data_IF_013325632629
#
_entry.id   IF_013325632629
#
_cell.length_a   1.000
_cell.length_b   1.000
_cell.length_c   1.000
_cell.angle_alpha   90.00
_cell.angle_beta   90.00
_cell.angle_gamma   90.00
#
_symmetry.space_group_name_H-M   'P 1'
#
loop_
_entity.id
_entity.type
_entity.pdbx_description
1 polymer ?
#
# COMPACT_ATOMS: atom_id res chain seq x y z
N UNK A 1 -6.34 -16.33 28.20
CA UNK A 1 -6.10 -18.00 27.81
C UNK A 1 -4.99 -18.15 26.56
N UNK A 2 -4.30 -18.51 25.72
CA UNK A 2 -2.89 -18.12 25.28
C UNK A 2 -3.51 -18.97 23.56
N UNK A 3 -4.23 -18.63 22.39
CA UNK A 3 -3.73 -19.26 21.47
C UNK A 3 -2.44 -20.03 21.19
N UNK A 4 -2.41 -20.95 20.68
CA UNK A 4 -1.60 -22.06 20.05
C UNK A 4 -1.44 -21.37 18.46
N UNK A 5 -0.12 -20.97 18.44
CA UNK A 5 0.42 -21.01 17.06
C UNK A 5 1.20 -21.31 16.41
N UNK A 6 1.27 -22.70 15.44
CA UNK A 6 2.20 -23.81 15.23
C UNK A 6 2.28 -23.61 13.33
N UNK A 7 3.76 -23.61 13.15
CA UNK A 7 3.77 -23.92 11.69
C UNK A 7 3.70 -25.45 11.41
N UNK A 8 3.30 -25.72 10.67
CA UNK A 8 3.02 -27.23 9.90
C UNK A 8 3.63 -27.32 8.60
N UNK A 9 3.91 -28.19 7.87
CA UNK A 9 4.05 -28.56 6.55
C UNK A 9 3.42 -28.15 5.67
N UNK A 10 2.37 -27.75 5.70
CA UNK A 10 1.51 -27.20 4.85
C UNK A 10 1.05 -25.90 5.11
N UNK A 11 2.09 -25.26 6.51
CA UNK A 11 1.41 -23.96 6.53
C UNK A 11 0.96 -23.65 8.15
N UNK A 12 0.20 -22.69 8.52
CA UNK A 12 0.16 -21.91 9.72
C UNK A 12 -1.16 -22.58 10.61
N UNK A 13 -0.84 -23.09 11.44
CA UNK A 13 -2.33 -23.36 11.94
C UNK A 13 -2.31 -22.86 14.10
N UNK A 14 -3.46 -22.10 13.92
CA UNK A 14 -4.07 -21.41 14.76
C UNK A 14 -5.09 -22.27 15.60
N UNK A 15 -4.56 -22.84 16.84
CA UNK A 15 -5.40 -23.63 17.42
C UNK A 15 -5.85 -22.98 18.96
N UNK A 16 -7.53 -23.21 19.19
CA UNK A 16 -7.69 -23.33 20.76
C UNK A 16 -8.49 -24.29 20.95
N UNK A 17 -8.11 -25.15 22.06
CA UNK A 17 -8.50 -26.79 22.55
C UNK A 17 -10.19 -26.24 22.96
N UNK A 18 -10.39 -25.38 23.42
CA UNK A 18 -11.63 -24.67 23.54
C UNK A 18 -12.67 -24.04 23.12
N UNK A 19 -12.36 -24.54 21.56
CA UNK A 19 -13.04 -23.96 20.71
C UNK A 19 -13.04 -22.21 20.57
N UNK A 20 -13.05 -21.83 19.05
CA UNK A 20 -13.31 -20.32 18.95
C UNK A 20 -15.10 -20.10 18.09
N UNK A 21 -15.66 -19.28 18.49
CA UNK A 21 -16.34 -18.80 18.06
C UNK A 21 -15.77 -17.23 16.88
N UNK A 22 -15.78 -17.94 15.55
CA UNK A 22 -15.28 -17.23 14.14
C UNK A 22 -16.26 -16.37 13.74
N UNK A 23 -15.75 -15.63 12.81
CA UNK A 23 -16.68 -14.84 12.02
C UNK A 23 -15.72 -14.70 10.69
N UNK A 24 -15.56 -15.78 9.45
CA UNK A 24 -14.46 -15.15 8.69
C UNK A 24 -14.91 -15.51 7.04
N UNK A 25 -14.38 -14.96 6.20
CA UNK A 25 -14.96 -15.04 4.82
C UNK A 25 -13.76 -16.01 4.13
N UNK A 26 -12.75 -16.96 4.51
CA UNK A 26 -12.20 -18.07 4.35
C UNK A 26 -12.72 -19.17 3.27
N UNK A 27 -12.40 -19.68 2.39
CA UNK A 27 -12.51 -20.42 1.34
C UNK A 27 -13.28 -21.48 2.09
N UNK A 28 -12.76 -22.17 2.87
CA UNK A 28 -13.82 -23.05 3.59
C UNK A 28 -13.78 -22.38 4.90
N UNK A 29 -15.04 -22.14 5.09
CA UNK A 29 -15.95 -21.77 6.28
C UNK A 29 -17.48 -21.21 6.06
N UNK A 30 -18.42 -21.62 6.91
CA UNK A 30 -19.80 -20.93 6.25
C UNK A 30 -20.19 -19.77 6.83
N UNK A 31 -19.04 -18.97 7.23
CA UNK A 31 -18.76 -17.62 8.05
C UNK A 31 -19.01 -17.23 9.44
N UNK A 32 -20.02 -18.07 10.11
CA UNK A 32 -19.69 -18.49 11.60
C UNK A 32 -19.78 -19.73 11.71
N UNK A 33 -18.88 -19.89 12.67
CA UNK A 33 -18.28 -20.83 12.57
C UNK A 33 -17.75 -21.28 14.15
N UNK A 34 -18.18 -22.51 14.74
CA UNK A 34 -17.35 -22.77 15.97
C UNK A 34 -16.05 -23.97 15.80
N UNK A 35 -14.84 -23.80 15.57
CA UNK A 35 -13.79 -24.16 15.59
C UNK A 35 -12.57 -24.61 16.71
N UNK A 36 -11.72 -25.20 16.40
CA UNK A 36 -10.99 -25.60 17.00
C UNK A 36 -9.34 -25.27 16.39
N UNK A 37 -9.69 -25.08 15.40
CA UNK A 37 -8.61 -24.69 14.11
C UNK A 37 -8.24 -23.79 13.37
N UNK A 38 -7.70 -23.07 12.78
CA UNK A 38 -7.43 -21.91 12.02
C UNK A 38 -6.54 -22.26 10.98
N UNK A 39 -6.84 -22.89 9.51
CA UNK A 39 -5.72 -23.53 9.06
C UNK A 39 -5.36 -22.14 7.89
N UNK A 40 -3.73 -21.90 7.48
CA UNK A 40 -3.46 -21.17 6.56
C UNK A 40 -2.42 -22.01 5.55
N UNK A 41 -3.32 -22.56 4.46
CA UNK A 41 -2.26 -23.05 3.86
C UNK A 41 -1.52 -22.39 2.57
N UNK A 42 -0.16 -22.64 2.80
CA UNK A 42 0.80 -22.67 1.40
C UNK A 42 0.08 -22.85 -0.10
N UNK A 43 -0.23 -22.14 -0.79
CA UNK A 43 -0.64 -22.65 -2.17
C UNK A 43 0.86 -23.12 -3.08
N UNK A 44 0.44 -23.72 -3.63
CA UNK A 44 1.59 -23.85 -4.82
C UNK A 44 0.28 -24.31 -6.18
N UNK A 45 0.35 -22.77 -6.51
CA UNK A 45 -0.26 -22.32 -8.07
C UNK A 45 -1.75 -22.98 -8.43
N UNK A 46 -2.66 -23.70 -7.12
CA UNK A 46 -3.65 -24.53 -8.22
C UNK A 46 -4.45 -24.27 -7.12
N UNK A 47 -5.54 -23.51 -7.58
CA UNK A 47 -7.55 -23.26 -7.11
C UNK A 47 -7.94 -24.83 -6.80
N UNK A 48 -7.21 -25.72 -6.93
CA UNK A 48 -7.87 -26.81 -7.12
C UNK A 48 -7.20 -27.98 -5.59
N UNK A 49 -6.15 -27.69 -4.96
CA UNK A 49 -5.69 -28.48 -4.21
C UNK A 49 -5.42 -27.67 -2.98
N UNK A 50 -6.45 -26.85 -2.77
CA UNK A 50 -7.14 -26.35 -1.66
C UNK A 50 -8.26 -27.42 -1.18
N UNK A 51 -9.22 -27.70 -1.71
CA UNK A 51 -10.40 -28.32 -1.14
C UNK A 51 -9.83 -30.07 -1.24
N UNK A 52 -8.83 -30.58 -1.59
CA UNK A 52 -8.11 -31.62 -1.94
C UNK A 52 -7.60 -31.58 -1.01
N UNK A 53 -6.51 -30.69 -0.29
CA UNK A 53 -5.99 -30.66 1.04
C UNK A 53 -6.89 -30.26 2.26
N UNK A 54 -7.88 -29.42 1.84
CA UNK A 54 -8.65 -29.70 3.03
C UNK A 54 -9.53 -30.77 3.07
N UNK A 55 -9.47 -31.68 2.33
CA UNK A 55 -9.75 -33.38 2.42
C UNK A 55 -9.22 -33.69 3.37
N UNK A 56 -8.02 -33.18 3.11
CA UNK A 56 -7.01 -34.10 4.21
C UNK A 56 -7.27 -33.77 5.55
N UNK A 57 -7.33 -32.43 5.95
CA UNK A 57 -7.31 -31.80 6.98
C UNK A 57 -8.55 -32.95 7.99
N UNK A 58 -9.83 -32.65 7.17
CA UNK A 58 -10.89 -33.67 7.53
C UNK A 58 -10.26 -35.38 8.17
N UNK A 59 -9.09 -35.37 8.49
CA UNK A 59 -9.11 -36.77 8.42
C UNK A 59 -7.91 -37.00 9.97
N UNK A 60 -7.71 -35.08 10.54
CA UNK A 60 -7.31 -35.22 11.44
C UNK A 60 -7.70 -34.09 12.84
N UNK A 61 -8.04 -34.69 13.43
CA UNK A 61 -8.88 -34.00 14.80
C UNK A 61 -9.47 -32.50 14.76
N UNK A 62 -10.78 -32.50 15.04
CA UNK A 62 -11.26 -31.35 15.73
C UNK A 62 -11.98 -30.24 14.35
N UNK A 63 -13.12 -29.73 14.69
CA UNK A 63 -13.18 -28.49 13.44
C UNK A 63 -12.40 -27.30 13.27
N UNK A 64 -12.84 -27.17 11.95
CA UNK A 64 -12.08 -26.26 11.38
C UNK A 64 -12.07 -25.12 10.29
N UNK A 65 -11.37 -23.70 10.41
CA UNK A 65 -11.71 -23.04 9.15
C UNK A 65 -10.53 -23.17 8.14
N UNK A 66 -10.50 -22.73 6.90
CA UNK A 66 -8.79 -23.02 6.13
C UNK A 66 -8.87 -22.21 5.04
N UNK A 67 -8.07 -21.22 4.96
CA UNK A 67 -7.72 -19.90 3.44
C UNK A 67 -6.34 -20.62 2.98
N UNK A 68 -6.08 -20.55 1.55
CA UNK A 68 -4.98 -20.63 0.85
C UNK A 68 -4.35 -19.14 0.70
N UNK A 69 -3.20 -19.46 1.00
CA UNK A 69 -2.38 -18.08 0.43
C UNK A 69 -0.93 -18.37 -0.51
N UNK A 70 -0.50 -17.83 -0.96
CA UNK A 70 0.64 -17.49 -1.98
C UNK A 70 1.85 -17.27 -0.92
N UNK A 71 1.64 -16.80 0.05
CA UNK A 71 2.95 -16.67 0.51
C UNK A 71 2.24 -16.95 2.68
N UNK A 72 3.25 -17.45 3.21
CA UNK A 72 3.29 -17.52 4.51
C UNK A 72 3.95 -16.49 5.35
N UNK A 73 4.31 -15.33 4.75
CA UNK A 73 4.90 -14.17 5.78
C UNK A 73 3.73 -13.61 6.59
N UNK A 74 3.91 -13.63 7.75
CA UNK A 74 3.19 -13.40 9.11
C UNK A 74 3.45 -12.54 9.91
N UNK A 75 3.56 -12.17 10.28
CA UNK A 75 3.55 -10.88 11.85
C UNK A 75 2.92 -11.10 12.60
N UNK A 76 3.06 -11.53 13.96
CA UNK A 76 1.87 -11.52 15.20
C UNK A 76 2.21 -10.50 15.97
N UNK A 77 1.17 -10.03 16.48
CA UNK A 77 1.49 -8.36 17.37
C UNK A 77 0.07 -8.82 18.60
N UNK A 78 0.83 -8.96 19.98
CA UNK A 78 -0.31 -9.12 20.88
C UNK A 78 -0.36 -7.67 21.93
N UNK A 79 -1.36 -7.45 21.94
CA UNK A 79 -1.88 -6.42 22.97
C UNK A 79 -3.05 -6.61 24.29
N UNK A 80 -2.58 -6.81 25.20
CA UNK A 80 -3.21 -7.52 26.10
C UNK A 80 -3.94 -8.55 26.31
N UNK A 81 -5.45 -8.71 25.67
CA UNK A 81 -6.52 -9.63 25.15
C UNK A 81 -6.73 -9.46 23.68
N UNK A 82 -5.97 -8.78 22.85
CA UNK A 82 -6.18 -8.95 21.35
C UNK A 82 -4.78 -9.13 20.98
N UNK A 83 -4.92 -10.22 19.90
CA UNK A 83 -4.00 -10.72 19.19
C UNK A 83 -4.19 -10.65 17.59
N UNK A 84 -3.07 -10.23 16.96
CA UNK A 84 -3.33 -9.88 15.71
C UNK A 84 -2.01 -10.75 14.80
N UNK A 85 -2.84 -11.58 13.73
CA UNK A 85 -1.78 -11.78 12.53
C UNK A 85 -2.16 -11.18 11.39
N UNK A 86 -1.08 -10.59 11.08
CA UNK A 86 -0.98 -9.70 9.52
C UNK A 86 0.42 -10.60 8.56
N UNK A 87 -0.98 -11.26 7.39
CA UNK A 87 -0.18 -11.92 6.41
C UNK A 87 0.01 -11.07 5.39
N UNK A 88 1.13 -11.09 4.53
CA UNK A 88 1.27 -10.23 3.49
C UNK A 88 2.33 -10.64 2.63
N UNK A 89 1.32 -10.92 1.65
CA UNK A 89 1.90 -11.56 -0.32
C UNK A 89 2.87 -10.34 -0.35
N UNK A 90 3.79 -10.71 -0.84
CA UNK A 90 4.33 -9.97 -1.63
C UNK A 90 4.87 -9.89 -3.33
N UNK A 91 4.20 -9.84 -4.08
CA UNK A 91 4.89 -10.16 -5.79
C UNK A 91 5.55 -9.44 -6.10
N UNK A 92 5.63 -8.38 -5.31
CA UNK A 92 7.13 -7.17 -5.54
C UNK A 92 7.94 -7.30 -5.10
N UNK A 93 8.98 -8.06 -5.98
CA UNK A 93 10.12 -8.45 -5.83
C UNK A 93 11.23 -6.47 -5.63
N UNK A 94 10.81 -5.78 -4.36
CA UNK A 94 11.52 -4.68 -4.48
C UNK A 94 12.74 -4.66 -4.85
N UNK A 95 13.78 -5.92 -4.59
CA UNK A 95 14.93 -5.86 -5.07
C UNK A 95 15.33 -5.36 -6.38
N UNK A 96 13.97 -5.32 -7.27
CA UNK A 96 14.45 -4.99 -8.50
C UNK A 96 14.24 -3.78 -8.87
N UNK A 97 13.57 -3.00 -7.85
CA UNK A 97 12.74 -1.69 -8.17
C UNK A 97 14.07 -0.36 -7.92
N UNK A 98 15.62 -0.83 -7.06
CA UNK A 98 16.66 0.57 -6.92
C UNK A 98 17.15 -0.25 -8.04
N UNK A 99 17.62 -1.43 -8.45
CA UNK A 99 18.77 -2.03 -9.50
C UNK A 99 18.26 -1.52 -10.78
N UNK A 100 16.69 -1.87 -11.27
CA UNK A 100 15.87 -2.23 -12.63
C UNK A 100 14.92 -0.66 -13.21
N UNK A 101 15.62 -0.01 -12.65
CA UNK A 101 15.37 1.80 -12.88
C UNK A 101 15.05 1.78 -14.81
N UNK A 102 16.29 0.56 -15.19
CA UNK A 102 16.42 0.30 -16.77
C UNK A 102 15.86 -0.89 -17.26
N UNK A 103 14.77 -1.46 -16.16
CA UNK A 103 13.98 -2.51 -16.87
C UNK A 103 12.55 -2.17 -16.97
N UNK A 104 11.91 -0.80 -16.00
CA UNK A 104 10.64 -0.13 -16.15
C UNK A 104 10.29 0.25 -17.25
N UNK A 105 11.23 0.24 -18.56
CA UNK A 105 10.74 0.39 -19.86
C UNK A 105 9.44 -0.34 -20.45
N UNK A 106 8.33 -0.83 -19.39
CA UNK A 106 7.10 -2.14 -19.70
C UNK A 106 6.31 -1.68 -18.42
N UNK A 107 5.43 -0.66 -19.19
CA UNK A 107 4.21 -0.31 -18.10
C UNK A 107 3.70 -2.01 -17.80
N UNK A 108 3.42 -2.58 -18.27
CA UNK A 108 2.93 -4.00 -18.41
C UNK A 108 3.65 -4.49 -16.65
N UNK A 109 4.60 -4.10 -16.20
CA UNK A 109 5.67 -4.40 -15.20
C UNK A 109 4.69 -4.13 -13.67
N UNK A 110 3.64 -2.99 -13.86
CA UNK A 110 3.18 -2.61 -12.81
C UNK A 110 1.91 -3.16 -12.57
N UNK A 111 1.18 -3.64 -13.69
CA UNK A 111 -0.36 -3.84 -14.02
C UNK A 111 -0.47 -5.34 -13.29
N UNK A 112 0.47 -5.95 -12.64
CA UNK A 112 0.88 -7.51 -11.92
C UNK A 112 0.96 -7.59 -11.02
N UNK A 113 1.50 -6.07 -10.13
CA UNK A 113 1.96 -6.43 -8.63
C UNK A 113 0.89 -6.47 -7.68
N UNK A 114 0.95 -7.56 -7.04
CA UNK A 114 -0.33 -7.61 -6.21
C UNK A 114 0.45 -7.23 -4.64
N UNK A 115 -0.40 -7.11 -4.05
CA UNK A 115 -0.35 -6.98 -2.22
C UNK A 115 -1.35 -7.35 -1.71
N UNK A 116 -1.14 -8.78 -1.00
CA UNK A 116 -2.31 -9.41 -0.58
C UNK A 116 -1.95 -8.84 1.29
N UNK A 117 -3.02 -8.15 2.02
CA UNK A 117 -3.27 -7.98 3.05
C UNK A 117 -3.95 -8.49 3.73
N UNK A 118 -4.01 -9.75 4.51
CA UNK A 118 -5.08 -10.27 5.23
C UNK A 118 -4.83 -10.52 6.71
N UNK A 119 -5.70 -10.78 7.32
CA UNK A 119 -5.82 -10.30 8.75
C UNK A 119 -6.45 -11.83 9.44
N UNK A 120 -5.82 -12.56 10.74
CA UNK A 120 -6.72 -13.50 12.18
C UNK A 120 -6.65 -12.30 12.87
N UNK A 121 -7.83 -12.04 13.97
CA UNK A 121 -7.75 -11.10 14.58
C UNK A 121 -8.45 -11.95 15.81
N UNK A 122 -7.77 -12.36 17.26
CA UNK A 122 -7.87 -12.87 18.04
C UNK A 122 -8.26 -12.09 19.32
N UNK A 123 -9.55 -12.26 19.67
CA UNK A 123 -9.94 -10.97 21.10
C UNK A 123 -10.36 -12.10 21.81
N UNK A 124 -9.36 -12.26 23.22
CA UNK A 124 -9.26 -13.35 24.03
C UNK A 124 -10.59 -12.97 25.40
N UNK A 125 -11.78 -12.72 24.75
CA UNK A 125 -12.76 -12.34 25.37
C UNK A 125 -14.46 -13.52 24.75
N UNK A 126 -15.40 -13.56 25.48
CA UNK A 126 -16.22 -14.39 24.90
C UNK A 126 -17.54 -13.00 24.34
N UNK A 127 -17.53 -12.93 22.79
CA UNK A 127 -18.35 -11.87 22.24
C UNK A 127 -19.15 -12.42 21.41
N UNK A 128 -20.63 -11.97 21.31
CA UNK A 128 -21.75 -12.76 20.51
C UNK A 128 -21.36 -12.50 19.25
N UNK A 129 -21.95 -13.09 18.20
CA UNK A 129 -21.53 -13.03 16.92
C UNK A 129 -21.85 -11.51 16.08
N UNK A 130 -22.45 -10.83 16.55
CA UNK A 130 -23.06 -9.49 16.36
C UNK A 130 -21.77 -8.47 16.40
N UNK A 131 -21.17 -8.58 17.74
CA UNK A 131 -19.86 -7.92 17.88
C UNK A 131 -18.92 -8.47 16.71
N UNK A 132 -18.47 -9.68 16.56
CA UNK A 132 -17.69 -10.20 15.66
C UNK A 132 -17.99 -9.71 14.36
N UNK A 133 -19.09 -9.55 13.54
CA UNK A 133 -19.51 -8.83 12.57
C UNK A 133 -18.86 -7.09 12.41
N UNK A 134 -19.17 -6.64 13.30
CA UNK A 134 -18.64 -5.06 13.65
C UNK A 134 -17.36 -4.86 13.88
N UNK A 135 -16.63 -6.02 13.91
CA UNK A 135 -15.16 -6.02 14.27
C UNK A 135 -14.80 -6.40 12.96
N UNK A 136 -15.48 -7.32 11.99
CA UNK A 136 -14.51 -7.28 10.63
C UNK A 136 -15.07 -6.23 9.95
N UNK A 137 -16.29 -5.65 9.94
CA UNK A 137 -16.45 -4.43 9.29
C UNK A 137 -15.08 -3.39 9.52
N UNK A 138 -14.98 -3.48 10.60
CA UNK A 138 -14.19 -1.97 11.52
C UNK A 138 -12.61 -2.65 10.62
N UNK A 139 -12.35 -3.35 10.67
CA UNK A 139 -11.35 -4.05 10.16
C UNK A 139 -10.93 -3.34 8.83
N UNK A 140 -11.68 -4.04 8.04
CA UNK A 140 -11.76 -3.97 6.64
C UNK A 140 -11.75 -2.48 6.23
N UNK A 141 -12.31 -1.64 7.39
CA UNK A 141 -12.60 0.09 6.79
C UNK A 141 -11.23 0.77 7.12
N UNK A 142 -10.81 -0.49 8.72
CA UNK A 142 -9.31 0.42 9.19
C UNK A 142 -8.31 0.28 8.02
N UNK A 143 -7.96 -1.24 7.50
CA UNK A 143 -7.26 -1.60 6.39
C UNK A 143 -7.08 -0.59 5.39
N UNK A 144 -8.92 -0.13 4.79
CA UNK A 144 -8.84 0.48 3.30
C UNK A 144 -8.22 2.00 3.94
N UNK A 145 -8.40 3.01 5.02
CA UNK A 145 -7.85 3.61 5.74
C UNK A 145 -6.29 4.19 5.99
N UNK A 146 -6.04 2.84 6.37
CA UNK A 146 -4.52 2.76 6.92
C UNK A 146 -3.84 3.25 5.46
N UNK A 147 -3.84 2.31 4.62
CA UNK A 147 -3.52 1.79 3.23
C UNK A 147 -3.71 3.27 2.18
N UNK A 148 -4.90 4.23 2.65
CA UNK A 148 -4.83 5.61 2.07
C UNK A 148 -3.47 6.46 2.68
N UNK A 149 -3.36 6.29 3.81
CA UNK A 149 -3.01 7.52 4.70
C UNK A 149 -1.55 7.00 4.59
N UNK A 150 -1.13 6.03 4.68
CA UNK A 150 0.17 5.32 3.76
C UNK A 150 0.40 5.93 2.60
N UNK A 151 0.13 6.89 1.62
CA UNK A 151 0.23 7.92 1.08
C UNK A 151 0.71 6.41 -0.01
N UNK A 152 0.13 5.30 -0.28
CA UNK A 152 0.52 4.32 -1.33
C UNK A 152 0.37 4.94 -2.95
N UNK A 153 1.02 4.32 -4.08
CA UNK A 153 0.35 4.70 -5.58
C UNK A 153 -0.81 4.11 -5.57
N UNK A 154 -1.77 5.07 -6.48
CA UNK A 154 -3.06 4.84 -6.55
C UNK A 154 -2.92 3.14 -7.32
N UNK A 155 -1.97 2.83 -7.66
CA UNK A 155 -1.90 1.55 -8.67
C UNK A 155 -2.13 0.68 -7.48
N UNK A 156 -1.49 0.87 -6.51
CA UNK A 156 -1.24 -0.26 -5.52
C UNK A 156 -2.49 -0.15 -4.67
N UNK A 157 -2.75 1.14 -4.24
CA UNK A 157 -4.20 0.89 -3.87
C UNK A 157 -5.39 0.35 -4.56
N UNK A 158 -5.56 0.59 -5.65
CA UNK A 158 -6.41 -0.36 -6.41
C UNK A 158 -6.18 -1.67 -6.31
N UNK A 159 -4.85 -2.42 -6.36
CA UNK A 159 -4.96 -3.90 -5.74
C UNK A 159 -4.85 -4.30 -5.04
N UNK A 160 -6.06 -3.66 -3.83
CA UNK A 160 -6.66 -4.60 -2.91
C UNK A 160 -7.33 -5.49 -3.36
N UNK A 161 -7.28 -7.35 -3.23
CA UNK A 161 -6.91 -8.47 -4.08
C UNK A 161 -8.20 -8.47 -3.28
N UNK A 162 -9.48 -9.09 -4.16
CA UNK A 162 -10.27 -9.72 -3.86
C UNK A 162 -10.43 -11.03 -2.81
N UNK A 163 -8.65 -11.48 -2.79
CA UNK A 163 -8.31 -12.66 -2.61
C UNK A 163 -7.58 -12.17 -1.01
N UNK A 164 -8.03 -11.50 -0.41
CA UNK A 164 -7.84 -10.56 0.97
C UNK A 164 -8.79 -11.59 2.25
N UNK A 165 -8.08 -11.99 2.89
CA UNK A 165 -8.76 -13.18 3.81
C UNK A 165 -9.01 -11.96 5.46
N UNK A 166 -9.56 -12.57 5.89
CA UNK A 166 -10.44 -11.58 7.23
C UNK A 166 -10.46 -12.55 8.41
N UNK A 167 -10.52 -13.17 9.13
CA UNK A 167 -11.22 -13.93 10.18
C UNK A 167 -10.92 -13.03 11.53
N UNK A 168 -11.89 -12.87 12.08
CA UNK A 168 -12.36 -12.45 13.37
C UNK A 168 -12.78 -13.94 14.48
N UNK A 169 -12.06 -14.04 15.34
CA UNK A 169 -11.83 -15.29 16.80
C UNK A 169 -12.32 -14.62 17.86
N UNK A 170 -13.23 -15.09 18.99
CA UNK A 170 -13.35 -14.48 19.77
C UNK A 170 -13.44 -16.11 20.85
N UNK A 171 -13.39 -16.26 22.03
CA UNK A 171 -13.32 -17.32 23.02
C UNK A 171 -15.09 -17.63 22.97
N UNK A 172 -15.67 -18.87 23.42
CA UNK A 172 -17.14 -19.39 23.17
C UNK A 172 -17.21 -19.16 24.49
N UNK A 173 -18.55 -19.07 25.23
CA UNK A 173 -19.20 -19.32 26.42
C UNK A 173 -18.79 -20.47 27.46
N UNK A 174 -18.30 -20.99 28.17
CA UNK A 174 -18.39 -22.19 28.83
C UNK A 174 -19.82 -23.19 29.15
N UNK A 175 -19.65 -23.99 28.63
CA UNK A 175 -20.70 -25.12 28.76
C UNK A 175 -20.69 -26.54 28.23
N UNK A 176 -21.41 -27.20 29.06
CA UNK A 176 -21.31 -28.85 29.05
C UNK A 176 -22.87 -28.85 27.33
N UNK A 177 -22.78 -28.69 26.33
CA UNK A 177 -23.69 -28.39 25.55
C UNK A 177 -24.31 -28.17 24.80
N UNK A 178 -25.03 -28.35 23.52
CA UNK A 178 -25.17 -27.45 22.34
C UNK A 178 -25.26 -26.25 22.76
N UNK A 179 -24.26 -25.73 21.75
CA UNK A 179 -24.07 -23.96 22.48
C UNK A 179 -24.85 -22.99 21.35
N UNK A 180 -26.26 -22.67 22.17
CA UNK A 180 -27.15 -21.84 22.14
C UNK A 180 -26.41 -20.05 22.00
N UNK A 181 -25.60 -20.39 20.97
CA UNK A 181 -25.56 -18.96 20.85
C UNK A 181 -26.49 -17.54 21.01
N UNK A 182 -27.58 -17.68 21.45
CA UNK A 182 -28.76 -16.98 21.59
C UNK A 182 -29.14 -16.79 23.21
N UNK A 183 -28.43 -17.65 23.90
CA UNK A 183 -28.61 -17.57 25.18
C UNK A 183 -27.58 -17.88 26.18
N UNK A 184 -25.92 -17.01 25.43
CA UNK A 184 -24.99 -17.42 26.09
C UNK A 184 -24.75 -16.44 26.77
N UNK A 185 -24.12 -16.62 27.87
CA UNK A 185 -23.62 -15.18 28.19
C UNK A 185 -22.34 -14.16 28.20
N UNK A 186 -22.33 -13.61 27.55
CA UNK A 186 -21.38 -12.73 27.14
C UNK A 186 -20.34 -11.78 27.85
N UNK A 187 -19.11 -11.07 27.48
CA UNK A 187 -18.80 -10.67 28.71
C UNK A 187 -19.18 -9.15 28.25
N UNK A 188 -19.52 -8.55 29.21
CA UNK A 188 -19.73 -6.72 29.49
C UNK A 188 -18.42 -6.32 28.95
N UNK A 189 -18.97 -5.39 27.83
CA UNK A 189 -17.25 -4.59 26.90
C UNK A 189 -18.04 -3.40 26.45
N UNK A 190 -17.21 -2.22 26.83
CA UNK A 190 -17.35 -0.65 26.08
C UNK A 190 -16.59 -1.22 24.47
N UNK A 191 -17.67 -1.11 23.72
CA UNK A 191 -17.95 -1.57 22.07
C UNK A 191 -16.98 -0.27 21.62
N UNK A 192 -17.01 1.14 22.14
CA UNK A 192 -16.46 2.18 21.50
C UNK A 192 -15.12 2.18 22.17
N UNK A 193 -14.59 1.55 23.76
CA UNK A 193 -13.04 1.16 23.65
C UNK A 193 -12.55 0.31 23.23
N UNK A 194 -13.08 -0.74 22.66
CA UNK A 194 -12.76 -1.89 21.98
C UNK A 194 -12.61 -1.31 20.61
N UNK A 195 -13.59 -0.66 19.81
CA UNK A 195 -13.51 -0.64 18.43
C UNK A 195 -12.05 0.07 18.47
N UNK A 196 -12.13 1.45 19.40
CA UNK A 196 -10.51 2.09 18.93
C UNK A 196 -8.99 1.50 19.44
N UNK A 197 -9.14 0.09 20.16
CA UNK A 197 -8.03 -0.40 20.73
C UNK A 197 -7.74 -1.53 19.26
N UNK A 198 -8.99 -1.78 18.70
CA UNK A 198 -8.59 -2.63 17.53
C UNK A 198 -7.94 -1.88 16.08
N UNK A 199 -8.70 -0.63 16.11
CA UNK A 199 -8.35 -0.01 14.91
C UNK A 199 -6.86 0.38 15.29
N UNK A 200 -6.45 0.96 16.17
CA UNK A 200 -5.00 0.98 16.53
C UNK A 200 -4.13 0.39 16.65
N UNK A 201 -4.39 -0.92 17.37
CA UNK A 201 -3.82 -2.40 16.89
C UNK A 201 -3.57 -3.10 15.02
N UNK A 202 -4.64 -2.89 14.82
CA UNK A 202 -4.45 -3.12 13.31
C UNK A 202 -3.88 -2.35 12.45
N UNK A 203 -3.92 -0.83 12.78
CA UNK A 203 -3.01 0.13 11.96
C UNK A 203 -1.62 -0.10 12.37
N UNK A 204 -1.05 -0.28 13.77
CA UNK A 204 0.48 -0.70 14.15
C UNK A 204 0.88 -1.77 13.13
N UNK A 205 0.07 -2.60 13.28
CA UNK A 205 0.17 -4.59 12.99
C UNK A 205 0.33 -3.97 11.38
N UNK A 206 -0.40 -3.48 10.39
CA UNK A 206 0.17 -3.23 9.25
C UNK A 206 1.43 -2.07 9.08
N UNK A 207 1.35 -1.13 9.51
CA UNK A 207 2.83 -0.55 9.64
C UNK A 207 3.55 -1.29 10.00
N UNK A 208 3.97 -1.78 10.96
CA UNK A 208 4.94 -3.23 11.31
C UNK A 208 5.10 -3.91 10.20
N UNK A 209 4.30 -4.78 9.34
CA UNK A 209 4.38 -5.48 8.53
C UNK A 209 5.14 -4.68 7.02
N UNK A 210 4.59 -3.95 6.69
CA UNK A 210 5.45 -3.12 5.60
C UNK A 210 7.14 -2.67 5.88
N UNK A 211 7.32 -1.97 7.41
CA UNK A 211 8.52 -1.39 7.81
C UNK A 211 9.47 -3.05 7.80
N UNK A 212 9.00 -3.90 8.38
CA UNK A 212 9.86 -5.49 8.06
C UNK A 212 10.00 -5.76 7.03
N UNK A 213 9.07 -5.57 6.33
CA UNK A 213 8.86 -6.05 4.57
C UNK A 213 10.19 -4.99 3.79
N UNK A 214 10.13 -4.19 4.18
CA UNK A 214 11.20 -2.80 3.46
C UNK A 214 10.31 -2.48 2.81
N UNK A 215 8.68 -2.28 2.41
CA UNK A 215 7.70 -1.57 1.52
C UNK A 215 7.69 -0.15 1.88
N UNK A 216 8.66 0.26 1.77
CA UNK A 216 8.99 1.75 1.60
C UNK A 216 8.85 2.41 0.20
N UNK A 217 7.43 3.07 0.17
CA UNK A 217 7.22 4.00 -0.81
C UNK A 217 8.12 5.31 -0.89
N UNK A 218 9.13 6.04 -1.90
CA UNK A 218 9.42 7.49 -1.97
C UNK A 218 8.85 7.74 -3.17
N UNK A 219 9.91 8.77 -3.83
CA UNK A 219 9.04 10.11 -4.42
C UNK A 219 9.41 9.28 -6.18
N UNK A 220 10.15 7.98 -6.41
CA UNK A 220 10.29 7.81 -7.26
C UNK A 220 9.25 6.67 -7.44
N UNK A 221 8.73 5.99 -6.60
CA UNK A 221 7.93 4.89 -7.22
C UNK A 221 6.27 5.74 -6.74
N UNK A 222 6.27 6.95 -6.73
CA UNK A 222 5.21 8.01 -6.75
C UNK A 222 5.27 8.43 -8.41
N UNK A 223 6.56 8.74 -8.75
CA UNK A 223 6.22 8.97 -10.00
C UNK A 223 5.99 7.79 -11.19
N UNK A 224 6.92 6.77 -11.11
CA UNK A 224 6.52 5.60 -11.81
C UNK A 224 4.68 5.20 -11.83
N UNK A 225 4.55 5.87 -10.52
CA UNK A 225 2.81 5.14 -10.20
C UNK A 225 2.17 6.30 -11.35
N UNK A 226 2.25 7.35 -11.80
CA UNK A 226 2.09 8.56 -12.31
C UNK A 226 2.36 8.20 -13.70
N UNK A 227 3.06 7.20 -14.20
CA UNK A 227 3.20 6.79 -15.71
C UNK A 227 4.87 8.39 -15.88
N UNK A 228 5.13 8.71 -14.82
CA UNK A 228 6.21 9.49 -15.31
C UNK A 228 7.85 8.50 -15.09
N UNK A 229 8.90 8.34 -16.04
CA UNK A 229 9.95 7.22 -15.74
C UNK A 229 11.02 8.30 -15.95
N UNK A 230 12.05 8.54 -14.97
CA UNK A 230 13.34 9.07 -15.40
C UNK A 230 13.72 9.42 -16.68
N UNK A 231 13.63 8.60 -17.82
CA UNK A 231 14.00 8.68 -18.67
C UNK A 231 13.49 9.30 -19.85
N UNK A 232 12.09 9.91 -19.31
CA UNK A 232 11.13 10.79 -20.48
C UNK A 232 11.49 12.08 -19.99
N UNK A 233 12.25 12.38 -18.80
CA UNK A 233 12.37 13.44 -17.59
C UNK A 233 13.69 13.70 -19.09
N UNK A 234 14.25 12.67 -18.66
CA UNK A 234 15.92 13.61 -19.45
C UNK A 234 15.66 13.14 -20.56
N UNK A 235 14.92 12.52 -21.58
CA UNK A 235 14.58 13.35 -22.87
C UNK A 235 14.10 14.59 -22.87
N UNK A 236 13.01 15.02 -21.73
CA UNK A 236 12.61 16.22 -22.08
C UNK A 236 13.78 17.29 -21.48
N UNK A 237 14.47 17.41 -20.98
CA UNK A 237 15.77 18.09 -20.58
C UNK A 237 16.73 18.10 -21.62
N UNK A 238 16.52 17.35 -22.37
CA UNK A 238 17.90 17.11 -23.86
C UNK A 238 17.03 17.91 -24.89
N UNK A 239 16.06 17.74 -24.36
CA UNK A 239 15.41 18.62 -26.09
C UNK A 239 15.61 19.91 -26.26
N UNK A 240 15.91 20.68 -25.54
CA UNK A 240 15.94 22.26 -26.21
C UNK A 240 17.51 22.46 -25.46
N UNK A 241 18.06 21.34 -25.56
CA UNK A 241 19.88 21.49 -25.77
C UNK A 241 20.06 21.32 -26.90
N UNK A 242 20.83 22.40 -27.61
CA UNK A 242 21.63 22.02 -29.03
C UNK A 242 22.21 20.57 -29.27
N UNK A 243 21.41 20.23 -30.51
CA UNK A 243 21.94 18.99 -30.77
C UNK A 243 23.45 18.36 -30.67
N UNK A 244 24.42 19.58 -31.45
CA UNK A 244 26.14 19.60 -31.15
C UNK A 244 26.41 18.97 -29.50
N UNK A 245 25.37 19.63 -28.53
CA UNK A 245 26.05 19.86 -27.16
C UNK A 245 25.71 18.32 -27.01
N UNK A 246 24.43 17.52 -27.31
CA UNK A 246 24.35 15.78 -26.74
C UNK A 246 25.32 15.10 -26.87
N UNK A 247 25.81 14.92 -25.99
CA UNK A 247 26.46 13.05 -25.84
C UNK A 247 26.02 12.57 -24.66
N UNK A 248 26.64 11.21 -25.09
CA UNK A 248 25.80 9.93 -23.99
C UNK A 248 26.07 10.67 -22.43
N UNK A 249 27.49 11.07 -22.51
CA UNK A 249 28.25 11.47 -20.94
C UNK A 249 26.76 12.76 -20.18
N UNK A 250 26.76 13.56 -21.37
CA UNK A 250 25.50 14.78 -20.71
C UNK A 250 24.37 14.35 -20.30
N UNK A 251 24.10 13.12 -21.22
CA UNK A 251 22.52 12.43 -20.81
C UNK A 251 22.65 11.58 -19.61
N UNK A 252 23.98 11.32 -19.59
CA UNK A 252 24.10 10.54 -17.94
C UNK A 252 24.20 11.42 -16.84
N UNK A 253 24.74 12.73 -17.24
CA UNK A 253 24.75 13.27 -15.76
C UNK A 253 23.51 14.41 -15.67
N UNK A 254 22.89 14.46 -17.15
CA UNK A 254 21.23 14.86 -16.17
C UNK A 254 20.49 14.19 -15.71
N UNK A 255 20.39 12.53 -16.19
CA UNK A 255 19.49 11.43 -15.27
C UNK A 255 20.21 11.26 -13.67
N UNK A 256 21.87 11.50 -13.80
CA UNK A 256 22.37 11.68 -12.42
C UNK A 256 22.10 13.01 -11.50
N UNK A 257 21.66 14.14 -12.44
CA UNK A 257 21.39 15.18 -11.64
C UNK A 257 19.79 14.92 -11.30
N UNK A 258 19.08 14.74 -11.64
CA UNK A 258 17.08 14.20 -11.89
C UNK A 258 17.24 13.58 -10.36
N UNK A 259 18.14 12.53 -10.50
CA UNK A 259 18.52 11.32 -9.41
C UNK A 259 18.68 11.91 -8.15
N UNK A 260 19.88 12.97 -8.09
CA UNK A 260 20.32 13.46 -6.85
C UNK A 260 19.74 14.76 -6.53
N UNK A 261 18.77 15.49 -7.48
CA UNK A 261 17.27 16.51 -6.99
C UNK A 261 16.45 15.72 -6.48
N UNK A 262 15.93 14.50 -6.69
CA UNK A 262 15.06 13.88 -5.87
C UNK A 262 15.18 13.14 -4.71
N UNK A 263 16.44 13.09 -4.58
CA UNK A 263 17.16 13.05 -3.12
C UNK A 263 17.03 14.54 -1.96
N UNK A 264 17.28 15.59 -2.68
CA UNK A 264 17.33 16.64 -1.50
C UNK A 264 15.39 16.90 -1.34
N UNK A 265 15.11 16.78 -0.26
CA UNK A 265 13.88 16.74 0.49
C UNK A 265 12.93 17.87 0.30
N UNK A 266 13.64 19.09 0.12
CA UNK A 266 12.88 20.02 -0.15
C UNK A 266 12.24 20.19 -1.47
N UNK A 267 13.30 19.65 -2.88
CA UNK A 267 12.94 19.46 -4.46
C UNK A 267 11.52 18.17 -3.99
N UNK A 268 11.66 17.39 -3.17
CA UNK A 268 10.42 16.24 -3.19
C UNK A 268 9.28 17.17 -1.94
N UNK A 269 9.74 17.48 -1.21
CA UNK A 269 8.68 18.26 -1.00
C UNK A 269 7.27 19.30 -1.92
N UNK A 270 8.35 20.14 -2.29
CA UNK A 270 7.39 21.07 -3.56
C UNK A 270 6.97 19.82 -4.52
N UNK A 271 7.46 19.05 -5.32
CA UNK A 271 7.20 17.99 -6.07
C UNK A 271 5.70 17.36 -5.74
N UNK A 272 5.65 16.77 -4.56
CA UNK A 272 4.48 16.11 -3.99
C UNK A 272 3.66 17.00 -3.24
N UNK A 273 3.99 18.35 -3.16
CA UNK A 273 2.86 19.24 -3.24
C UNK A 273 2.15 19.41 -4.49
N UNK A 274 2.81 19.57 -5.65
CA UNK A 274 1.86 19.68 -6.90
C UNK A 274 1.12 18.78 -7.01
N UNK A 275 1.50 17.49 -7.03
CA UNK A 275 1.31 16.08 -7.20
C UNK A 275 -0.32 15.87 -6.16
N UNK A 276 -0.12 16.38 -5.26
CA UNK A 276 -1.46 16.90 -4.17
C UNK A 276 -2.54 17.59 -4.62
N UNK A 277 -1.99 19.01 -4.74
CA UNK A 277 -2.88 19.65 -5.70
C UNK A 277 -3.52 19.12 -6.83
N UNK A 278 -2.81 18.75 -7.68
CA UNK A 278 -3.75 18.27 -8.78
C UNK A 278 -4.10 17.17 -8.44
N UNK A 279 -4.51 16.37 -7.72
CA UNK A 279 -5.15 14.87 -7.30
C UNK A 279 -6.51 15.99 -6.59
N UNK A 280 -6.15 17.15 -5.52
CA UNK A 280 -7.71 17.42 -5.08
C UNK A 280 -8.38 18.59 -6.00
N UNK A 281 -7.36 18.97 -6.87
CA UNK A 281 -8.25 19.60 -8.33
C UNK A 281 -8.55 18.68 -9.04
N UNK A 282 -8.32 17.53 -9.59
CA UNK A 282 -9.28 16.53 -10.50
C UNK A 282 -9.89 16.00 -8.93
N UNK A 283 -10.34 16.02 -7.75
CA UNK A 283 -11.13 15.55 -7.39
C UNK A 283 -12.41 16.76 -6.77
N UNK A 284 -12.44 17.81 -7.64
CA UNK A 284 -13.17 19.27 -7.07
C UNK A 284 -12.95 19.31 -5.75
N UNK A 285 -12.11 18.91 -4.76
CA UNK A 285 -12.01 19.12 -3.61
C UNK A 285 -11.35 20.83 -3.39
N UNK A 286 -10.81 21.21 -4.37
CA UNK A 286 -10.99 22.52 -4.89
C UNK A 286 -11.75 23.28 -5.71
N UNK A 287 -12.66 24.10 -5.82
CA UNK A 287 -13.81 24.71 -5.78
C UNK A 287 -13.04 25.79 -6.72
N UNK A 288 -13.19 26.10 -7.90
CA UNK A 288 -13.30 27.33 -8.21
C UNK A 288 -14.83 27.92 -8.48
N UNK A 289 -14.30 28.92 -7.08
CA UNK A 289 -15.61 29.64 -7.13
C UNK A 289 -15.97 31.06 -8.26
N UNK A 290 -14.79 31.59 -9.36
CA UNK A 290 -14.65 32.20 -10.48
C UNK A 290 -14.47 31.61 -11.42
N UNK A 291 -14.81 31.16 -12.87
CA UNK A 291 -14.12 30.55 -13.66
C UNK A 291 -13.18 31.57 -14.27
N UNK A 292 -13.42 32.77 -14.14
CA UNK A 292 -12.34 34.11 -14.90
C UNK A 292 -10.55 34.31 -14.22
N UNK A 293 -10.32 32.99 -13.06
CA UNK A 293 -9.38 33.28 -12.18
C UNK A 293 -8.14 32.83 -13.15
N UNK A 294 -7.47 33.28 -13.11
CA UNK A 294 -6.04 32.60 -13.44
C UNK A 294 -5.85 32.16 -12.19
N UNK A 295 -4.83 30.47 -12.60
CA UNK A 295 -4.17 29.88 -11.54
C UNK A 295 -2.70 30.12 -12.27
N UNK A 296 -2.13 30.17 -11.05
CA UNK A 296 -0.68 30.32 -11.00
C UNK A 296 0.34 29.67 -9.85
N UNK A 297 -0.33 28.94 -9.33
CA UNK A 297 0.33 28.31 -8.24
C UNK A 297 1.09 27.08 -8.35
N UNK A 298 1.28 26.50 -9.83
CA UNK A 298 1.44 25.51 -10.35
C UNK A 298 3.06 26.56 -10.86
N UNK A 299 3.02 27.40 -11.79
CA UNK A 299 4.17 28.55 -11.86
C UNK A 299 4.69 28.89 -10.65
N UNK A 300 4.15 29.14 -9.21
CA UNK A 300 5.21 29.06 -8.56
C UNK A 300 5.92 28.06 -7.95
N UNK A 301 4.96 26.86 -7.81
CA UNK A 301 5.97 25.21 -7.80
C UNK A 301 6.81 24.69 -8.38
N UNK A 302 6.52 25.47 -9.31
CA UNK A 302 7.80 24.85 -10.82
C UNK A 302 9.01 25.78 -10.36
N UNK A 303 8.72 27.03 -10.09
CA UNK A 303 9.51 28.09 -10.04
C UNK A 303 10.32 27.95 -8.66
N UNK A 304 9.82 27.57 -7.80
CA UNK A 304 10.39 27.02 -6.57
C UNK A 304 11.52 26.10 -6.33
N UNK A 305 10.74 25.05 -7.54
CA UNK A 305 11.66 23.61 -7.24
C UNK A 305 12.71 24.03 -8.67
N UNK A 306 13.07 25.05 -9.45
CA UNK A 306 14.02 25.25 -10.21
C UNK A 306 14.61 26.48 -9.33
N UNK A 307 14.42 27.05 -8.49
CA UNK A 307 15.33 27.83 -8.05
C UNK A 307 16.12 27.08 -6.77
N UNK A 308 15.40 26.09 -5.85
CA UNK A 308 15.95 25.02 -5.40
C UNK A 308 17.09 24.27 -5.71
N UNK A 309 17.29 24.04 -7.27
CA UNK A 309 17.78 23.32 -7.62
C UNK A 309 19.46 23.86 -7.96
N UNK A 310 18.96 25.14 -8.95
CA UNK A 310 19.89 25.92 -9.34
C UNK A 310 20.11 27.36 -9.43
N UNK A 311 19.23 27.86 -8.37
CA UNK A 311 19.13 29.11 -7.65
C UNK A 311 18.56 29.86 -9.37
N UNK A 312 18.70 31.27 -9.42
CA UNK A 312 18.48 32.74 -10.28
C UNK A 312 18.96 32.31 -11.83
N UNK A 313 19.37 31.18 -11.88
CA UNK A 313 19.74 30.59 -13.71
C UNK A 313 18.97 29.57 -13.68
N UNK A 314 18.65 28.82 -13.23
CA UNK A 314 17.43 27.88 -13.13
C UNK A 314 16.03 28.89 -13.64
N UNK A 315 15.96 29.80 -12.80
CA UNK A 315 14.25 30.26 -13.15
C UNK A 315 14.22 31.03 -14.51
N UNK A 316 15.72 31.54 -14.85
CA UNK A 316 15.45 32.21 -16.63
C UNK A 316 15.34 30.42 -17.64
N UNK A 317 15.85 29.47 -17.31
CA UNK A 317 15.43 28.81 -17.81
C UNK A 317 14.31 27.67 -17.44
N UNK A 318 13.57 27.80 -16.78
CA UNK A 318 12.29 27.11 -16.33
C UNK A 318 11.61 28.35 -17.57
N UNK A 319 11.49 29.46 -17.68
CA UNK A 319 10.79 29.72 -18.45
C UNK A 319 10.37 29.34 -20.01
N UNK A 320 11.74 29.10 -20.37
CA UNK A 320 11.92 28.27 -21.96
C UNK A 320 11.11 26.79 -21.92
N UNK A 321 11.15 26.04 -20.32
CA UNK A 321 10.32 25.02 -20.49
C UNK A 321 8.96 24.64 -20.26
N UNK A 322 8.27 25.76 -19.69
CA UNK A 322 6.55 26.43 -19.61
C UNK A 322 6.55 26.44 -20.78
N UNK A 323 7.27 27.61 -21.74
CA UNK A 323 6.60 28.30 -22.79
C UNK A 323 6.46 26.58 -24.33
N UNK A 324 7.82 25.92 -24.10
CA UNK A 324 8.35 25.22 -24.93
C UNK A 324 7.36 23.35 -24.66
N UNK A 325 7.23 23.45 -23.56
CA UNK A 325 6.64 21.76 -22.54
C UNK A 325 6.97 20.73 -23.79
N UNK A 326 8.51 20.78 -23.34
CA UNK A 326 9.37 19.46 -24.31
C UNK A 326 8.82 18.01 -23.77
N UNK A 327 8.53 17.05 -24.68
CA UNK A 327 8.65 15.57 -24.10
C UNK A 327 7.63 15.56 -23.82
N UNK A 328 7.91 15.02 -22.38
CA UNK A 328 6.53 14.12 -21.44
C UNK A 328 5.73 15.11 -20.40
N UNK A 329 6.18 16.19 -20.67
CA UNK A 329 6.01 18.03 -19.63
C UNK A 329 4.61 17.59 -20.88
N UNK A 330 4.37 17.97 -22.26
CA UNK A 330 3.09 18.42 -22.84
C UNK A 330 2.37 17.69 -22.84
N UNK A 331 2.73 15.98 -22.12
CA UNK A 331 0.91 15.06 -21.61
C UNK A 331 0.79 15.33 -20.32
N UNK A 332 1.48 15.87 -19.61
CA UNK A 332 1.23 16.25 -17.89
C UNK A 332 0.13 17.17 -17.56
N UNK A 333 -0.92 17.07 -16.59
CA UNK A 333 -2.16 17.57 -16.43
C UNK A 333 -1.14 19.33 -15.52
N UNK A 334 -1.91 20.31 -16.01
CA UNK A 334 -1.72 21.32 -15.60
C UNK A 334 -0.63 22.18 -14.43
N UNK A 335 -1.45 21.39 -13.42
CA UNK A 335 -0.15 21.65 -12.24
C UNK A 335 0.59 21.11 -12.05
N UNK A 336 1.02 20.06 -12.60
CA UNK A 336 2.31 19.23 -12.50
C UNK A 336 3.18 19.06 -13.72
N UNK A 337 2.62 19.57 -14.82
CA UNK A 337 3.92 20.19 -15.84
C UNK A 337 4.75 21.17 -15.70
N UNK A 338 4.53 21.96 -14.82
CA UNK A 338 4.85 23.02 -14.49
C UNK A 338 6.14 22.91 -13.46
N UNK A 339 5.25 22.18 -12.30
CA UNK A 339 6.64 21.47 -11.23
C UNK A 339 7.25 20.76 -12.16
N UNK A 340 7.43 19.75 -13.00
CA UNK A 340 8.10 18.74 -13.97
C UNK A 340 8.83 19.92 -14.89
N UNK A 341 7.81 20.94 -15.63
CA UNK A 341 9.26 21.85 -15.91
C UNK A 341 10.60 22.26 -15.08
N UNK A 342 10.29 23.30 -13.89
CA UNK A 342 11.20 23.09 -12.85
C UNK A 342 12.09 22.37 -12.29
N UNK A 343 11.40 20.96 -12.28
CA UNK A 343 12.74 20.21 -12.02
C UNK A 343 13.46 19.97 -13.37
N UNK A 344 13.02 19.48 -14.28
CA UNK A 344 13.81 19.45 -15.55
C UNK A 344 15.17 20.81 -15.58
N UNK A 345 14.15 21.97 -15.68
CA UNK A 345 15.21 23.53 -16.01
C UNK A 345 16.22 23.55 -15.14
N UNK A 346 15.87 23.55 -13.56
CA UNK A 346 16.91 23.45 -12.70
C UNK A 346 17.91 22.34 -12.85
N UNK A 347 17.40 21.46 -13.04
CA UNK A 347 18.70 19.96 -13.17
C UNK A 347 19.59 20.28 -14.70
N UNK A 348 18.66 20.78 -16.02
CA UNK A 348 19.59 21.20 -16.98
C UNK A 348 20.83 22.44 -16.55
N UNK A 349 20.08 23.71 -16.17
CA UNK A 349 20.67 24.55 -15.30
C UNK A 349 22.23 24.10 -14.81
N UNK A 350 21.88 22.76 -13.63
CA UNK A 350 23.09 22.79 -12.81
C UNK A 350 24.29 21.93 -13.72
N UNK A 351 23.91 20.89 -14.42
CA UNK A 351 24.80 20.14 -15.36
C UNK A 351 24.94 21.27 -16.10
N UNK A 352 25.23 22.37 -16.16
CA UNK A 352 25.62 23.68 -17.05
C UNK A 352 26.34 24.58 -16.62
N UNK A 353 26.67 24.16 -15.00
CA UNK A 353 27.38 24.90 -13.95
C UNK A 353 28.60 24.43 -13.90
N UNK A 354 28.95 23.33 -13.83
CA UNK A 354 30.18 22.36 -14.00
C UNK A 354 31.53 22.26 -14.74
#
# INVERSE_FOLDING_TARGET
MKINITEKDYGLCINNPNHFLAFSDFTVSDGIDIIENVNIVKSKNEFGATAKRAEAFNQSEGSYIAQSTDSLNYFSNTYDDLTILTFMANDIALENFTDDLKVANSPKGFADARINLSNVIYIDKVLPPKILLRIFKLVTYTKARVLADMALPLHIQNILNTDDFLAVLSNIPEGDGELDINNAEYDDIDFDELKMRIADAVEISIEDAFEKLGLTFGILDYLVSQGILIGDLVEAGMELVSDDDITPELTDRMESQILKSLSDINVVMLLASAMRLEEDFRANRIREFDTSDYVYSDEVLGFAIANQIAGTKAVLNYRRYIEAKPGIIWGLPQIIDDAFAGLIAGCVSKIFES
#
